data_IF_444211476685
#
_entry.id   IF_444211476685
#
_cell.length_a   1.000
_cell.length_b   1.000
_cell.length_c   1.000
_cell.angle_alpha   90.00
_cell.angle_beta   90.00
_cell.angle_gamma   90.00
#
_symmetry.space_group_name_H-M   'P 1'
#
loop_
_entity.id
_entity.type
_entity.pdbx_description
1 polymer ?
#
# COMPACT_ATOMS: atom_id res chain seq x y z
N UNK A 1 -33.48 -15.98 57.48
CA UNK A 1 -32.47 -15.74 56.79
C UNK A 1 -33.18 -15.24 55.69
N UNK A 2 -32.75 -14.64 55.10
CA UNK A 2 -34.00 -13.89 53.86
C UNK A 2 -33.38 -14.55 52.30
N UNK A 3 -33.51 -15.98 52.30
CA UNK A 3 -32.41 -16.67 51.27
C UNK A 3 -32.61 -15.37 49.79
N UNK A 4 -33.53 -14.63 49.88
CA UNK A 4 -33.69 -13.49 48.37
C UNK A 4 -32.79 -12.83 48.19
N UNK A 5 -32.96 -12.19 49.49
CA UNK A 5 -31.12 -11.37 49.48
C UNK A 5 -29.91 -12.03 48.81
N UNK A 6 -29.92 -13.42 49.22
CA UNK A 6 -28.73 -14.21 49.00
C UNK A 6 -28.70 -13.93 47.16
N UNK A 7 -29.93 -14.59 46.38
CA UNK A 7 -29.82 -14.90 45.16
C UNK A 7 -29.66 -13.41 44.17
N UNK A 8 -30.10 -12.15 45.11
CA UNK A 8 -29.65 -11.28 44.09
C UNK A 8 -28.20 -10.34 44.62
N UNK A 9 -27.50 -11.03 45.35
CA UNK A 9 -25.86 -10.77 45.30
C UNK A 9 -25.07 -11.54 44.72
N UNK A 10 -25.57 -12.74 44.45
CA UNK A 10 -25.41 -13.67 43.57
C UNK A 10 -25.19 -13.30 41.54
N UNK A 11 -26.68 -12.58 41.49
CA UNK A 11 -27.16 -12.05 40.00
C UNK A 11 -26.12 -11.05 40.13
N UNK A 12 -25.31 -10.11 40.97
CA UNK A 12 -24.99 -9.41 40.30
C UNK A 12 -23.56 -9.51 40.69
N UNK A 13 -23.61 -10.37 41.27
CA UNK A 13 -22.29 -10.80 41.53
C UNK A 13 -21.42 -11.54 39.50
N UNK A 14 -22.28 -12.38 39.18
CA UNK A 14 -22.14 -12.78 37.98
C UNK A 14 -22.07 -11.67 36.79
N UNK A 15 -23.07 -10.76 36.86
CA UNK A 15 -22.95 -9.59 36.21
C UNK A 15 -21.66 -8.89 36.22
N UNK A 16 -21.36 -8.39 37.25
CA UNK A 16 -19.99 -7.91 37.60
C UNK A 16 -19.05 -8.80 36.67
N UNK A 17 -18.66 -10.03 36.93
CA UNK A 17 -17.70 -10.97 36.59
C UNK A 17 -17.94 -10.85 35.06
N UNK A 18 -18.98 -11.12 34.03
CA UNK A 18 -19.04 -10.80 32.86
C UNK A 18 -18.79 -9.04 32.33
N UNK A 19 -18.92 -8.07 33.15
CA UNK A 19 -18.71 -6.93 32.90
C UNK A 19 -17.16 -7.03 32.53
N UNK A 20 -16.65 -7.20 34.03
CA UNK A 20 -14.64 -7.23 34.27
C UNK A 20 -14.22 -8.19 33.18
N UNK A 21 -15.02 -9.73 32.47
CA UNK A 21 -14.22 -10.75 31.35
C UNK A 21 -14.67 -9.39 30.34
N UNK A 22 -15.70 -8.61 30.00
CA UNK A 22 -16.25 -8.16 28.93
C UNK A 22 -14.76 -6.87 29.00
N UNK A 23 -14.34 -5.86 30.28
CA UNK A 23 -13.56 -5.24 29.54
C UNK A 23 -11.88 -5.77 29.81
N UNK A 24 -12.16 -6.77 30.28
CA UNK A 24 -10.57 -7.58 29.49
C UNK A 24 -10.37 -7.49 28.57
N UNK A 25 -11.35 -8.90 28.22
CA UNK A 25 -11.38 -9.28 26.52
C UNK A 25 -11.03 -7.86 25.57
N UNK A 26 -12.04 -6.98 26.30
CA UNK A 26 -11.79 -5.34 25.18
C UNK A 26 -10.40 -4.65 25.23
N UNK A 27 -10.05 -4.97 26.77
CA UNK A 27 -8.53 -4.41 26.72
C UNK A 27 -7.32 -5.73 26.13
N UNK A 28 -7.74 -7.02 25.85
CA UNK A 28 -6.54 -7.61 25.43
C UNK A 28 -6.74 -8.25 23.96
N UNK A 29 -8.09 -7.04 23.48
CA UNK A 29 -8.58 -7.00 21.34
C UNK A 29 -7.03 -6.40 21.09
N UNK A 30 -7.08 -6.36 19.86
CA UNK A 30 -6.33 -5.99 18.98
C UNK A 30 -6.40 -4.57 18.85
N UNK A 31 -5.45 -3.48 19.31
CA UNK A 31 -5.52 -1.88 18.97
C UNK A 31 -4.83 -1.68 18.08
N UNK A 32 -5.62 -0.40 17.43
CA UNK A 32 -4.81 0.58 16.34
C UNK A 32 -3.65 0.86 16.86
N UNK A 33 -2.32 0.89 16.54
CA UNK A 33 -1.64 1.97 16.87
C UNK A 33 -0.68 2.73 15.76
N UNK A 34 0.00 3.78 15.90
CA UNK A 34 0.85 4.84 14.80
C UNK A 34 2.08 3.77 14.77
N UNK A 35 2.73 3.60 13.70
CA UNK A 35 3.47 2.46 13.32
C UNK A 35 4.75 3.62 12.43
N UNK A 36 5.62 3.43 11.75
CA UNK A 36 7.02 2.85 10.80
C UNK A 36 7.41 1.91 10.25
N UNK A 37 7.31 1.93 9.00
CA UNK A 37 7.71 0.61 8.10
C UNK A 37 9.41 0.89 8.48
N UNK A 38 10.21 -0.23 9.20
CA UNK A 38 11.17 -0.75 9.13
C UNK A 38 12.21 -2.02 8.42
N UNK A 39 11.16 -2.49 7.50
CA UNK A 39 11.37 -3.22 6.46
C UNK A 39 10.49 -3.68 5.28
N UNK A 40 10.45 -3.89 4.20
CA UNK A 40 9.94 -4.17 3.40
C UNK A 40 10.12 -5.36 2.10
N UNK A 41 9.21 -6.21 2.37
CA UNK A 41 8.94 -7.65 1.72
C UNK A 41 7.64 -8.22 0.70
N UNK A 42 8.20 -7.21 -0.29
CA UNK A 42 6.73 -7.50 -1.54
C UNK A 42 5.70 -6.97 -0.54
N UNK A 43 4.57 -7.20 -0.56
CA UNK A 43 3.08 -6.83 0.21
C UNK A 43 3.26 -7.20 1.88
N UNK A 44 4.85 -7.29 2.29
CA UNK A 44 4.39 -7.68 3.48
C UNK A 44 5.57 -6.48 4.20
N UNK A 45 4.89 -5.63 5.27
CA UNK A 45 6.17 -4.59 5.95
C UNK A 45 6.24 -4.70 7.34
N UNK A 46 7.50 -5.34 8.11
CA UNK A 46 8.33 -5.22 9.23
C UNK A 46 7.72 -3.72 9.71
N UNK A 47 6.65 -3.26 10.41
CA UNK A 47 6.36 -2.25 11.73
C UNK A 47 7.11 -2.10 12.73
N UNK A 48 7.43 -0.60 13.41
CA UNK A 48 8.07 -0.47 14.39
C UNK A 48 6.31 0.69 15.29
N UNK A 49 6.36 0.74 16.37
CA UNK A 49 5.24 1.25 16.98
C UNK A 49 5.54 2.65 17.26
N UNK A 50 5.09 3.33 17.08
CA UNK A 50 5.12 5.19 17.08
C UNK A 50 4.16 5.87 18.94
N UNK A 51 4.02 4.72 19.17
CA UNK A 51 2.97 5.05 20.80
C UNK A 51 3.99 4.92 22.08
N UNK A 52 3.90 5.38 23.49
CA UNK A 52 4.44 5.80 24.25
C UNK A 52 3.46 3.98 25.08
N UNK A 53 4.30 2.63 24.92
CA UNK A 53 3.34 1.58 25.47
C UNK A 53 4.39 1.21 26.71
N UNK A 54 4.68 1.96 27.84
CA UNK A 54 5.78 1.75 28.67
C UNK A 54 4.58 0.72 29.63
N UNK A 55 5.55 0.20 30.40
CA UNK A 55 6.78 -0.46 29.99
C UNK A 55 7.49 -1.04 29.73
N UNK A 56 6.90 -1.61 28.56
CA UNK A 56 7.39 -2.62 27.49
C UNK A 56 7.28 -2.40 26.17
N UNK A 57 8.68 -1.57 25.05
CA UNK A 57 8.08 -1.86 24.11
C UNK A 57 7.91 -2.88 23.15
N UNK A 58 6.46 -2.82 22.76
CA UNK A 58 6.23 -4.31 21.61
C UNK A 58 7.31 -4.21 20.65
N UNK A 59 7.47 -5.35 20.72
CA UNK A 59 8.52 -6.33 19.37
C UNK A 59 8.16 -5.65 17.39
N UNK A 60 8.85 -5.17 16.96
CA UNK A 60 8.49 -4.94 15.44
C UNK A 60 7.93 -6.61 15.17
N UNK A 61 7.14 -6.34 14.18
CA UNK A 61 6.17 -7.53 13.57
C UNK A 61 5.78 -6.96 12.14
N UNK A 62 5.95 -8.34 11.43
CA UNK A 62 5.93 -8.13 9.97
C UNK A 62 4.31 -8.45 9.50
N UNK A 63 3.56 -7.51 8.74
CA UNK A 63 2.30 -7.91 8.72
C UNK A 63 1.82 -7.48 7.15
N UNK A 64 1.11 -8.04 6.41
CA UNK A 64 0.17 -7.27 5.13
C UNK A 64 0.20 -6.02 4.74
N UNK A 65 0.07 -5.36 3.68
CA UNK A 65 -0.34 -4.18 4.00
C UNK A 65 -1.53 -4.07 2.79
N UNK A 66 -1.75 -3.59 3.54
CA UNK A 66 -3.57 -3.20 2.84
C UNK A 66 -3.75 -2.56 1.48
N UNK A 67 -3.66 -3.52 0.67
CA UNK A 67 -3.41 -3.33 -0.73
C UNK A 67 -3.92 -4.45 -1.66
N UNK A 68 -4.06 -4.12 -2.80
CA UNK A 68 -4.97 -5.10 -3.72
C UNK A 68 -3.71 -5.17 -4.68
N UNK A 69 -3.53 -6.51 -5.46
CA UNK A 69 -2.60 -6.28 -6.66
C UNK A 69 -2.63 -5.43 -8.01
N UNK A 70 -3.99 -4.80 -7.96
CA UNK A 70 -3.80 -3.85 -8.85
C UNK A 70 -3.36 -2.41 -8.38
N UNK A 71 -3.34 -2.09 -7.62
CA UNK A 71 -2.88 -1.17 -6.86
C UNK A 71 -2.18 -0.82 -6.04
N UNK A 72 -0.57 -0.71 -6.39
CA UNK A 72 -0.03 -0.76 -5.46
C UNK A 72 0.94 0.40 -4.92
N UNK A 73 1.51 0.36 -3.87
CA UNK A 73 2.32 1.80 -3.37
C UNK A 73 3.58 1.19 -3.41
N UNK A 74 4.41 2.20 -3.86
CA UNK A 74 6.13 1.72 -3.52
C UNK A 74 6.03 2.14 -2.26
N UNK A 75 6.33 1.46 -0.92
CA UNK A 75 6.07 1.71 0.19
C UNK A 75 7.97 1.37 0.45
N UNK A 76 8.15 2.44 1.44
CA UNK A 76 9.67 2.62 1.64
C UNK A 76 10.01 2.34 3.16
N UNK A 77 11.25 2.21 3.89
CA UNK A 77 11.40 2.09 4.93
C UNK A 77 11.61 3.38 5.63
N UNK A 78 10.69 3.61 6.64
CA UNK A 78 10.77 5.25 6.96
C UNK A 78 9.12 5.56 6.55
N UNK A 79 8.30 5.06 6.08
CA UNK A 79 6.93 5.62 5.64
C UNK A 79 6.28 4.82 7.25
N UNK A 80 5.20 6.34 7.48
CA UNK A 80 4.02 6.25 8.24
C UNK A 80 2.86 5.42 8.35
N UNK A 81 1.93 4.93 9.03
CA UNK A 81 1.19 4.49 9.02
C UNK A 81 0.23 4.08 10.20
N UNK A 82 -0.56 3.26 9.76
CA UNK A 82 -1.52 2.49 11.24
C UNK A 82 -1.47 1.26 11.42
N UNK A 83 -1.25 0.45 12.19
CA UNK A 83 -1.62 -1.30 12.27
C UNK A 83 -3.15 -1.29 12.52
N UNK A 84 -3.84 -2.32 11.84
CA UNK A 84 -5.41 -2.13 11.96
C UNK A 84 -5.65 -3.70 12.69
N UNK A 85 -6.23 -3.81 13.33
CA UNK A 85 -6.77 -5.07 13.82
C UNK A 85 -7.97 -5.79 13.48
N UNK A 86 -7.47 -7.08 12.73
CA UNK A 86 -8.76 -7.74 11.95
C UNK A 86 -9.95 -8.79 12.90
N UNK A 87 -10.64 -8.83 13.15
CA UNK A 87 -11.66 -9.56 14.64
C UNK A 87 -11.33 -11.10 14.27
N UNK A 88 -10.88 -11.64 12.81
CA UNK A 88 -10.68 -12.81 12.81
C UNK A 88 -9.01 -13.05 12.46
N UNK A 89 -8.38 -14.35 12.57
CA UNK A 89 -7.12 -14.75 11.78
C UNK A 89 -7.00 -13.99 10.30
N UNK A 90 -5.92 -13.67 9.85
CA UNK A 90 -5.35 -13.37 8.54
C UNK A 90 -4.39 -13.42 7.85
N UNK A 91 -3.66 -14.59 8.97
CA UNK A 91 -2.72 -14.63 8.54
C UNK A 91 -2.58 -16.13 7.26
N UNK A 92 -4.00 -16.36 7.33
CA UNK A 92 -3.52 -17.28 6.29
C UNK A 92 -3.44 -16.70 4.78
N UNK A 93 -4.44 -15.57 4.68
CA UNK A 93 -4.34 -14.92 3.73
C UNK A 93 -3.27 -14.10 2.70
N UNK A 94 -2.29 -13.58 3.74
CA UNK A 94 -1.08 -12.94 3.81
C UNK A 94 0.12 -13.97 3.41
N UNK A 95 0.25 -15.40 3.64
CA UNK A 95 0.90 -16.45 3.56
C UNK A 95 1.58 -16.57 5.18
N UNK A 96 1.33 -15.52 5.90
CA UNK A 96 2.32 -15.81 7.37
C UNK A 96 1.77 -16.74 8.45
N UNK A 97 0.82 -17.28 7.79
CA UNK A 97 0.33 -18.72 8.58
C UNK A 97 -0.33 -20.05 7.98
N UNK A 98 -0.73 -21.18 8.55
CA UNK A 98 -1.58 -21.68 7.59
C UNK A 98 -3.06 -22.13 8.71
N UNK A 99 -4.25 -22.51 7.71
CA UNK A 99 -5.26 -22.65 8.77
C UNK A 99 -6.12 -21.31 8.12
N UNK A 100 -7.25 -22.12 8.25
CA UNK A 100 -9.01 -21.19 8.09
C UNK A 100 -9.32 -20.51 8.89
N UNK A 101 -9.17 -19.22 8.85
CA UNK A 101 -10.03 -18.33 9.94
C UNK A 101 -11.16 -19.33 10.89
N UNK A 102 -11.33 -19.19 11.59
CA UNK A 102 -12.55 -19.29 12.74
C UNK A 102 -12.65 -18.08 13.50
N UNK A 103 -14.25 -17.55 13.88
CA UNK A 103 -14.48 -16.75 14.65
C UNK A 103 -14.05 -16.24 15.69
N UNK A 104 -12.76 -16.83 16.53
CA UNK A 104 -11.87 -16.69 17.50
C UNK A 104 -11.57 -14.93 17.13
N UNK A 105 -11.52 -14.52 18.20
CA UNK A 105 -10.84 -13.18 17.82
C UNK A 105 -8.99 -13.62 18.34
N UNK A 106 -8.63 -13.41 17.38
CA UNK A 106 -6.94 -13.23 17.95
C UNK A 106 -6.28 -12.68 18.75
N UNK A 107 -5.14 -12.44 19.50
CA UNK A 107 -4.64 -11.66 20.77
C UNK A 107 -3.62 -10.63 20.04
N UNK A 108 -3.40 -9.41 21.01
CA UNK A 108 -3.23 -8.41 20.55
C UNK A 108 -1.97 -8.83 19.30
N UNK A 109 -1.64 -7.73 18.38
CA UNK A 109 -0.45 -8.15 17.61
C UNK A 109 -0.59 -9.38 16.64
N UNK A 110 -1.37 -10.06 16.67
CA UNK A 110 -1.21 -11.52 16.07
C UNK A 110 -2.03 -11.14 14.35
N UNK A 111 -3.08 -10.25 14.51
CA UNK A 111 -4.17 -9.95 13.44
C UNK A 111 -4.12 -8.75 12.71
N UNK A 112 -3.20 -8.50 12.39
CA UNK A 112 -2.91 -6.92 11.96
C UNK A 112 -2.34 -6.57 10.36
N UNK A 113 -3.12 -5.30 9.95
CA UNK A 113 -2.61 -4.88 8.61
C UNK A 113 -2.08 -3.67 8.67
N UNK A 114 -1.05 -3.46 7.73
CA UNK A 114 -0.85 -1.76 7.68
C UNK A 114 -1.63 -0.89 6.72
N UNK A 115 -1.63 -0.15 7.05
CA UNK A 115 -2.97 1.21 6.25
C UNK A 115 -1.72 2.62 6.22
N UNK A 116 -1.46 3.02 4.89
CA UNK A 116 -0.31 3.96 5.00
C UNK A 116 -1.33 5.05 5.49
N UNK A 117 -0.98 6.06 6.19
CA UNK A 117 -1.24 7.25 6.74
C UNK A 117 -0.76 8.51 6.42
N UNK A 118 -1.32 9.53 5.75
CA UNK A 118 -0.80 10.56 5.39
C UNK A 118 0.25 11.36 6.49
N UNK A 119 1.17 12.12 6.14
CA UNK A 119 2.40 12.15 7.36
C UNK A 119 2.38 13.47 7.08
N UNK A 120 3.04 14.65 8.23
CA UNK A 120 3.48 15.92 8.12
C UNK A 120 4.57 16.35 7.32
N UNK A 121 5.16 14.89 6.51
CA UNK A 121 6.50 15.33 5.72
C UNK A 121 6.22 15.35 3.79
N UNK A 122 4.40 15.10 3.96
CA UNK A 122 3.85 14.85 2.88
C UNK A 122 3.55 16.35 2.09
N UNK A 123 4.52 16.63 1.26
CA UNK A 123 4.42 18.08 0.19
C UNK A 123 3.21 17.87 -0.24
N UNK A 124 2.80 19.46 -0.43
CA UNK A 124 1.79 20.05 -1.22
C UNK A 124 1.77 19.34 -2.57
N UNK A 125 0.42 19.04 -3.23
CA UNK A 125 0.49 18.45 -4.29
C UNK A 125 -0.82 19.41 -5.35
N UNK A 126 -1.24 19.33 -6.35
CA UNK A 126 -1.98 19.94 -7.17
C UNK A 126 -3.50 19.51 -6.44
N UNK A 127 -4.42 20.35 -6.24
CA UNK A 127 -5.74 19.75 -5.64
C UNK A 127 -6.80 19.77 -6.07
N UNK A 128 -6.46 19.94 -7.56
CA UNK A 128 -7.58 20.08 -8.81
C UNK A 128 -7.59 18.55 -9.75
N UNK A 129 -6.42 17.81 -9.52
CA UNK A 129 -6.17 16.28 -10.37
C UNK A 129 -5.35 15.32 -9.15
N UNK A 130 -5.81 14.19 -9.84
CA UNK A 130 -5.15 13.04 -9.36
C UNK A 130 -3.54 13.32 -8.88
N UNK A 131 -2.80 13.24 -7.82
CA UNK A 131 -1.58 12.88 -7.69
C UNK A 131 -1.44 11.47 -7.83
N UNK A 132 -0.43 11.18 -9.01
CA UNK A 132 0.49 9.29 -8.67
C UNK A 132 1.60 9.71 -9.26
N UNK A 133 2.08 9.61 -7.87
CA UNK A 133 3.59 9.49 -7.92
C UNK A 133 4.50 8.69 -6.37
N UNK A 134 5.75 8.30 -7.13
CA UNK A 134 6.36 6.86 -6.42
C UNK A 134 7.97 7.95 -6.46
N UNK A 135 8.89 6.79 -5.69
CA UNK A 135 10.55 7.54 -5.86
C UNK A 135 10.73 7.76 -6.74
N UNK A 136 10.53 6.67 -8.09
CA UNK A 136 10.49 6.56 -9.38
C UNK A 136 9.72 6.66 -10.17
N UNK A 137 8.27 7.09 -9.79
CA UNK A 137 7.84 7.67 -10.97
C UNK A 137 6.21 6.43 -11.23
N UNK A 138 5.67 6.32 -11.76
CA UNK A 138 4.45 5.43 -11.87
C UNK A 138 4.62 4.52 -12.83
N UNK A 139 4.03 3.06 -12.52
CA UNK A 139 3.61 2.28 -13.95
C UNK A 139 2.19 1.84 -13.96
N UNK A 140 1.51 2.09 -15.73
CA UNK A 140 0.12 1.82 -15.66
C UNK A 140 -0.05 0.70 -16.94
N UNK A 141 0.16 -0.70 -16.68
CA UNK A 141 0.33 -1.84 -17.15
C UNK A 141 -0.81 -2.63 -17.35
N UNK A 142 -0.91 -3.78 -18.49
CA UNK A 142 -2.46 -4.52 -18.33
C UNK A 142 -1.48 -6.21 -17.89
N UNK A 143 -1.95 -6.67 -17.41
CA UNK A 143 -1.78 -7.71 -16.53
C UNK A 143 -0.69 -8.68 -17.76
N UNK A 144 -0.92 -8.67 -18.87
CA UNK A 144 -0.02 -9.39 -19.87
C UNK A 144 1.48 -8.57 -20.00
N UNK A 145 1.37 -7.41 -19.65
CA UNK A 145 2.96 -6.64 -19.71
C UNK A 145 2.26 -5.94 -21.36
N UNK A 146 1.66 -6.24 -22.30
CA UNK A 146 1.71 -5.97 -23.63
C UNK A 146 1.42 -4.47 -23.83
N UNK A 147 0.84 -3.30 -23.16
CA UNK A 147 0.72 -2.21 -23.00
C UNK A 147 0.81 -1.64 -21.62
N UNK A 148 1.98 -1.14 -21.77
CA UNK A 148 2.59 -0.24 -20.66
C UNK A 148 2.59 1.31 -20.65
N UNK A 149 2.39 2.40 -19.65
CA UNK A 149 2.90 3.08 -19.50
C UNK A 149 4.11 3.81 -18.74
N UNK A 150 5.10 4.26 -18.95
CA UNK A 150 5.62 4.07 -17.69
C UNK A 150 6.11 5.58 -17.32
N UNK A 151 5.91 6.20 -16.17
CA UNK A 151 7.00 7.83 -16.14
C UNK A 151 7.72 7.37 -15.38
N UNK A 152 9.02 7.84 -15.64
CA UNK A 152 10.41 7.93 -14.91
C UNK A 152 11.38 9.20 -14.72
N UNK A 153 12.38 9.47 -13.96
CA UNK A 153 12.53 10.59 -14.04
C UNK A 153 13.53 11.29 -15.10
N UNK A 154 13.56 10.28 -15.68
CA UNK A 154 14.54 10.38 -17.18
C UNK A 154 13.24 10.61 -18.56
N UNK A 155 12.06 10.56 -18.13
CA UNK A 155 11.16 10.72 -18.72
C UNK A 155 10.04 9.84 -18.75
N UNK A 156 9.02 9.67 -20.49
CA UNK A 156 7.71 8.78 -20.42
C UNK A 156 7.86 8.05 -21.80
N UNK A 157 7.77 6.88 -21.05
CA UNK A 157 7.29 5.37 -22.57
C UNK A 157 6.21 5.11 -22.03
N UNK A 158 5.86 4.71 -23.30
CA UNK A 158 4.94 4.09 -23.87
C UNK A 158 5.10 2.59 -24.53
N UNK A 159 4.45 1.46 -24.12
CA UNK A 159 4.64 0.16 -24.92
C UNK A 159 2.99 -0.31 -25.30
N UNK A 160 3.44 -0.51 -26.66
CA UNK A 160 1.58 -0.87 -27.17
C UNK A 160 2.20 -2.14 -28.28
N UNK A 161 2.20 -3.37 -27.72
CA UNK A 161 2.46 -4.32 -28.78
C UNK A 161 3.57 -4.53 -29.65
N UNK A 162 4.81 -4.32 -28.61
CA UNK A 162 5.82 -4.33 -29.23
C UNK A 162 6.19 -2.98 -29.69
N UNK A 163 5.37 -2.07 -30.03
CA UNK A 163 5.74 -1.02 -30.44
C UNK A 163 5.90 -0.20 -29.10
N UNK A 164 7.01 0.96 -29.10
CA UNK A 164 7.33 1.67 -27.85
C UNK A 164 7.83 3.37 -28.42
N UNK A 165 6.73 4.14 -27.63
CA UNK A 165 7.17 5.42 -27.94
C UNK A 165 7.94 6.00 -26.05
N UNK A 166 9.39 6.68 -26.66
CA UNK A 166 10.00 7.21 -25.64
C UNK A 166 10.12 8.84 -25.49
N UNK A 167 9.57 9.32 -24.43
CA UNK A 167 9.50 10.76 -24.80
C UNK A 167 10.66 11.14 -23.78
N UNK A 168 11.85 11.58 -24.04
CA UNK A 168 12.81 12.34 -22.65
C UNK A 168 13.13 13.64 -23.12
N UNK A 169 14.35 14.26 -22.91
CA UNK A 169 15.28 15.34 -22.65
C UNK A 169 15.52 15.62 -24.32
N UNK A 170 15.99 14.26 -24.76
CA UNK A 170 16.60 14.37 -26.21
C UNK A 170 16.03 14.19 -27.40
N UNK A 171 14.48 13.85 -26.81
CA UNK A 171 13.19 14.28 -28.13
C UNK A 171 12.35 13.14 -27.45
N UNK A 172 11.52 12.65 -28.30
CA UNK A 172 10.58 11.90 -28.98
C UNK A 172 11.00 10.66 -30.18
N UNK A 173 11.38 9.52 -29.39
CA UNK A 173 11.83 8.43 -30.36
C UNK A 173 11.06 7.22 -30.25
N UNK A 174 10.71 6.67 -31.78
CA UNK A 174 9.38 5.66 -32.01
C UNK A 174 10.35 4.62 -32.00
N UNK A 175 10.12 3.15 -31.69
CA UNK A 175 10.70 1.91 -31.65
C UNK A 175 11.25 1.58 -32.67
N UNK A 176 11.40 2.16 -33.76
CA UNK A 176 11.82 1.98 -35.50
C UNK A 176 13.58 3.07 -35.16
N UNK A 177 13.42 3.40 -33.90
CA UNK A 177 14.92 4.22 -33.93
C UNK A 177 14.68 5.32 -34.49
N UNK A 178 13.32 5.82 -34.95
CA UNK A 178 13.41 7.43 -35.69
C UNK A 178 13.14 8.24 -34.41
N UNK A 179 13.89 9.22 -34.58
CA UNK A 179 13.33 10.32 -33.67
C UNK A 179 13.05 11.30 -33.92
N UNK A 180 11.69 11.93 -33.90
CA UNK A 180 10.85 12.66 -34.62
C UNK A 180 11.77 14.08 -34.97
N UNK A 181 12.32 14.52 -33.80
CA UNK A 181 12.93 16.00 -33.54
C UNK A 181 14.06 16.08 -34.90
N UNK A 182 14.77 15.05 -35.32
CA UNK A 182 16.10 14.60 -36.31
C UNK A 182 16.20 13.73 -37.42
N UNK A 183 14.56 13.00 -37.69
CA UNK A 183 14.42 12.24 -38.87
C UNK A 183 14.77 12.87 -40.17
N UNK A 184 15.19 12.12 -40.75
CA UNK A 184 15.42 12.83 -42.33
C UNK A 184 14.86 12.29 -43.54
N UNK A 185 14.60 12.81 -44.96
CA UNK A 185 13.63 12.47 -45.85
C UNK A 185 14.73 12.43 -46.54
N UNK A 186 14.93 11.44 -47.43
CA UNK A 186 15.90 11.54 -48.95
C UNK A 186 14.37 10.79 -50.16
N UNK A 187 14.98 11.44 -51.55
CA UNK A 187 14.05 11.07 -52.30
C UNK A 187 12.66 12.11 -53.00
N UNK A 188 12.86 13.45 -52.45
CA UNK A 188 12.01 14.56 -53.23
C UNK A 188 12.65 14.72 -54.70
N UNK A 189 11.51 14.71 -55.60
CA UNK A 189 11.31 15.10 -56.80
C UNK A 189 11.34 16.72 -56.75
N UNK A 190 12.13 17.22 -57.65
CA UNK A 190 11.64 19.02 -57.95
C UNK A 190 10.25 19.26 -58.79
N UNK A 191 9.46 19.62 -58.06
CA UNK A 191 7.91 20.37 -58.40
C UNK A 191 7.04 19.13 -57.62
N UNK A 192 6.66 19.36 -56.51
CA UNK A 192 5.19 18.92 -56.20
C UNK A 192 5.23 17.97 -55.27
N UNK A 193 6.13 17.76 -54.05
CA UNK A 193 6.17 17.18 -53.02
C UNK A 193 6.70 17.48 -51.47
N UNK A 194 6.23 16.48 -50.58
CA UNK A 194 6.32 17.19 -49.15
C UNK A 194 7.63 17.16 -48.63
N UNK A 195 8.28 18.12 -47.74
CA UNK A 195 9.98 18.71 -47.51
C UNK A 195 10.83 17.98 -47.09
N UNK A 196 12.07 18.29 -47.25
CA UNK A 196 12.78 17.60 -46.31
C UNK A 196 12.39 17.96 -44.18
N UNK A 197 13.65 17.38 -44.12
CA UNK A 197 12.81 16.91 -42.45
C UNK A 197 13.21 18.45 -41.50
N UNK A 198 12.80 18.42 -40.31
CA UNK A 198 13.59 19.35 -39.08
C UNK A 198 14.71 19.23 -39.31
N UNK A 199 15.62 20.46 -38.82
CA UNK A 199 16.80 20.90 -38.86
C UNK A 199 16.86 21.08 -37.11
#
# INVERSE_FOLDING_TARGET
MNHDAEKLWFSRSLNQVAVNRTADAITAAGKAFPCRVVAVAGSLVTVAFEADLSPATPPQITIPKAEGPWIRSPTQVGDYGLTVPADVFISHISGQGGGTPGLQRPGNLAALVWVPVASKTFGAVNTNAAYVSGPQGAVIETSDGNTVITVAESGVTIKVGGKTWTFTAAGLTISTGVVLETHVHSGVQTGGSDTGPPV
#
